data_IF_629409029117
#
_entry.id   IF_629409029117
#
_cell.length_a   1.000
_cell.length_b   1.000
_cell.length_c   1.000
_cell.angle_alpha   90.00
_cell.angle_beta   90.00
_cell.angle_gamma   90.00
#
_symmetry.space_group_name_H-M   'P 1'
#
loop_
_entity.id
_entity.type
_entity.pdbx_description
1 polymer ?
#
# COMPACT_ATOMS: atom_id res chain seq x y z
N UNK A 1 0.45 16.47 -2.63
CA UNK A 1 1.43 16.82 -1.12
C UNK A 1 2.16 18.19 -1.82
N UNK A 2 2.96 18.20 -3.46
CA UNK A 2 3.51 19.55 -3.78
C UNK A 2 2.34 20.82 -4.48
N UNK A 3 1.00 20.25 -3.88
CA UNK A 3 0.31 21.36 -4.56
C UNK A 3 0.05 22.33 -3.49
N UNK A 4 0.58 22.05 -1.89
CA UNK A 4 0.36 22.58 -1.36
C UNK A 4 1.57 23.46 -0.40
N UNK A 5 2.70 23.13 -1.22
CA UNK A 5 4.08 23.52 -0.98
C UNK A 5 4.88 23.97 -2.13
N UNK A 6 5.58 24.97 -2.17
CA UNK A 6 6.10 25.48 -3.04
C UNK A 6 8.15 25.52 -2.81
N UNK A 7 8.25 25.28 -3.51
CA UNK A 7 10.23 25.01 -3.53
C UNK A 7 10.59 26.86 -3.59
N UNK A 8 11.34 26.88 -2.47
CA UNK A 8 12.08 28.30 -2.06
C UNK A 8 13.62 28.31 -2.84
N UNK A 9 14.33 27.11 -2.24
CA UNK A 9 15.53 27.24 -2.14
C UNK A 9 15.83 25.36 -2.52
N UNK A 10 17.09 24.78 -3.38
CA UNK A 10 17.07 23.25 -3.27
C UNK A 10 16.97 22.49 -1.89
N UNK A 11 17.07 23.17 -0.62
CA UNK A 11 17.14 22.74 0.73
C UNK A 11 15.48 23.45 1.32
N UNK A 12 14.77 23.96 0.85
CA UNK A 12 13.63 24.65 1.86
C UNK A 12 12.29 24.87 1.15
N UNK A 13 11.64 24.42 1.43
CA UNK A 13 10.12 24.28 0.86
C UNK A 13 9.03 25.27 1.94
N UNK A 14 7.92 26.10 1.42
CA UNK A 14 7.00 26.54 2.06
C UNK A 14 5.48 26.14 1.88
N UNK A 15 5.24 25.93 3.02
CA UNK A 15 3.65 25.61 3.09
C UNK A 15 3.03 27.06 2.11
N UNK A 16 2.08 26.61 1.92
CA UNK A 16 1.04 28.06 0.81
C UNK A 16 -0.18 27.87 1.76
N UNK A 17 -0.53 27.27 2.49
CA UNK A 17 -1.58 27.88 3.42
C UNK A 17 -0.97 28.32 4.92
N UNK A 18 0.19 28.25 5.25
CA UNK A 18 0.42 28.87 6.76
C UNK A 18 1.69 29.81 6.49
N UNK A 19 2.27 29.69 5.45
CA UNK A 19 3.74 30.35 5.17
C UNK A 19 4.75 29.89 6.10
N UNK A 20 4.89 28.54 6.86
CA UNK A 20 6.17 27.99 7.15
C UNK A 20 6.70 27.57 6.27
N UNK A 21 8.05 27.82 6.63
CA UNK A 21 9.23 26.97 6.19
C UNK A 21 9.78 25.74 6.74
N UNK A 22 9.97 24.49 5.65
CA UNK A 22 10.40 23.16 6.16
C UNK A 22 11.75 23.22 5.93
N UNK A 23 12.75 22.12 6.22
CA UNK A 23 13.76 21.87 5.45
C UNK A 23 13.28 20.71 4.71
N UNK A 24 14.27 20.53 3.41
CA UNK A 24 13.50 19.65 2.32
C UNK A 24 15.06 18.94 1.75
N UNK A 25 14.67 17.58 2.43
CA UNK A 25 16.47 16.81 1.82
C UNK A 25 16.22 15.65 0.87
N UNK A 26 15.42 15.88 -0.11
CA UNK A 26 14.94 15.21 -1.44
C UNK A 26 13.91 14.22 -1.03
N UNK A 27 13.09 14.50 0.26
CA UNK A 27 12.10 13.85 0.57
C UNK A 27 10.76 14.70 1.41
N UNK A 28 9.53 14.14 1.49
CA UNK A 28 8.88 14.98 1.63
C UNK A 28 7.85 14.24 3.02
N UNK A 29 8.66 13.83 3.63
CA UNK A 29 7.90 13.57 4.99
C UNK A 29 8.36 14.62 5.48
N UNK A 30 8.65 15.59 5.50
CA UNK A 30 8.15 16.73 6.50
C UNK A 30 7.46 17.71 6.13
N UNK A 31 7.00 17.63 4.84
CA UNK A 31 5.70 18.38 4.11
C UNK A 31 4.47 17.60 4.38
N UNK A 32 4.38 16.55 4.09
CA UNK A 32 3.66 15.70 4.99
C UNK A 32 2.68 15.97 6.21
N UNK A 33 4.03 15.75 6.96
CA UNK A 33 3.81 15.61 8.73
C UNK A 33 3.39 17.12 9.01
N UNK A 34 3.83 17.77 8.35
CA UNK A 34 3.80 19.37 8.78
C UNK A 34 1.96 19.25 8.33
N UNK A 35 1.46 19.27 7.10
CA UNK A 35 0.16 19.29 6.22
C UNK A 35 -0.28 18.98 7.11
N UNK A 36 -0.68 16.96 7.47
CA UNK A 36 -1.56 16.56 8.25
C UNK A 36 -1.15 16.76 9.97
N UNK A 37 -0.63 17.65 10.28
CA UNK A 37 -0.58 17.91 11.78
C UNK A 37 -1.65 19.68 11.97
N UNK A 38 -1.57 20.46 10.86
CA UNK A 38 -1.77 21.95 10.64
C UNK A 38 -2.76 22.18 9.51
N UNK A 39 -3.42 21.35 8.84
CA UNK A 39 -4.02 21.73 7.81
C UNK A 39 -5.35 21.22 6.96
N UNK A 40 -4.55 19.36 7.67
CA UNK A 40 -5.73 18.54 7.40
C UNK A 40 -6.90 19.00 8.52
N UNK A 41 -7.70 19.20 8.41
CA UNK A 41 -9.17 19.55 9.21
C UNK A 41 -9.76 18.54 8.97
N UNK A 42 -10.00 18.00 10.53
CA UNK A 42 -10.73 16.61 10.90
C UNK A 42 -11.97 16.79 10.96
N UNK A 43 -12.80 17.48 9.83
CA UNK A 43 -13.70 17.09 9.11
C UNK A 43 -13.77 16.71 7.83
N UNK A 44 -13.33 15.96 7.58
CA UNK A 44 -14.16 15.02 6.59
C UNK A 44 -15.18 14.28 7.82
N UNK A 45 -16.21 14.26 7.87
CA UNK A 45 -17.18 13.18 8.11
C UNK A 45 -16.85 11.98 7.65
N UNK A 46 -15.53 11.24 7.60
CA UNK A 46 -15.55 9.90 7.59
C UNK A 46 -16.81 9.83 8.12
N UNK A 47 -17.91 9.10 7.64
CA UNK A 47 -18.23 7.74 7.65
C UNK A 47 -17.17 7.13 7.87
N UNK A 48 -17.55 6.36 9.40
CA UNK A 48 -16.42 6.07 10.16
C UNK A 48 -17.10 4.32 9.20
N UNK A 49 -15.98 4.31 7.97
CA UNK A 49 -15.51 3.11 7.30
C UNK A 49 -14.75 2.55 8.20
N UNK A 50 -14.90 2.44 9.77
CA UNK A 50 -14.73 1.28 9.94
C UNK A 50 -14.07 0.25 8.83
N UNK A 51 -12.75 -0.04 9.29
CA UNK A 51 -12.20 -1.21 8.46
C UNK A 51 -12.36 -2.21 8.67
N UNK A 52 -13.99 -2.61 8.91
CA UNK A 52 -14.68 -3.96 8.96
C UNK A 52 -14.86 -4.55 7.80
N UNK A 53 -13.93 -4.50 6.49
CA UNK A 53 -13.43 -5.63 6.06
C UNK A 53 -14.32 -5.58 4.95
N UNK A 54 -14.28 -5.07 3.58
CA UNK A 54 -16.02 -5.33 2.50
C UNK A 54 -16.28 -5.86 2.35
N UNK A 55 -16.44 -7.97 2.64
CA UNK A 55 -17.13 -8.93 2.37
C UNK A 55 -18.24 -9.07 3.46
N UNK A 56 -18.55 -8.58 4.39
CA UNK A 56 -19.44 -8.76 5.16
C UNK A 56 -20.54 -7.12 4.85
N UNK A 57 -19.94 -6.27 4.36
CA UNK A 57 -20.63 -4.95 3.95
C UNK A 57 -22.03 -5.34 2.85
N UNK A 58 -22.98 -4.84 3.49
CA UNK A 58 -23.91 -5.31 2.64
C UNK A 58 -24.56 -4.67 1.13
N UNK A 59 -23.68 -3.10 1.13
CA UNK A 59 -23.91 -2.92 -0.19
C UNK A 59 -22.97 -3.38 -1.09
N UNK A 60 -21.87 -4.03 -0.62
CA UNK A 60 -20.89 -5.17 -1.47
C UNK A 60 -21.89 -6.25 -1.57
N UNK A 61 -22.20 -6.80 -0.65
CA UNK A 61 -22.98 -8.21 -1.14
C UNK A 61 -24.05 -7.98 -2.18
N UNK A 62 -25.03 -6.56 -2.15
CA UNK A 62 -26.25 -6.50 -3.38
C UNK A 62 -24.90 -6.03 -4.28
N UNK A 63 -23.63 -5.29 -4.80
CA UNK A 63 -23.38 -5.16 -5.87
C UNK A 63 -22.99 -6.42 -6.63
N UNK A 64 -22.22 -7.55 -5.76
CA UNK A 64 -22.10 -8.95 -6.13
C UNK A 64 -23.12 -9.54 -6.54
N UNK A 65 -24.00 -9.38 -6.24
CA UNK A 65 -25.57 -10.41 -6.47
C UNK A 65 -26.22 -9.88 -7.58
N UNK A 66 -25.65 -7.86 -7.80
CA UNK A 66 -26.16 -7.90 -9.24
C UNK A 66 -25.20 -8.09 -10.38
N UNK A 67 -23.92 -8.07 -10.25
CA UNK A 67 -22.80 -8.53 -10.88
C UNK A 67 -22.80 -9.90 -11.51
N UNK A 68 -23.77 -10.87 -10.52
CA UNK A 68 -23.04 -12.54 -10.77
C UNK A 68 -23.69 -12.98 -9.40
N UNK A 69 -25.57 -13.27 -10.35
CA UNK A 69 -26.33 -13.54 -8.63
C UNK A 69 -25.90 -15.52 -8.00
N UNK A 70 -25.32 -16.12 -9.20
CA UNK A 70 -24.94 -17.36 -8.97
C UNK A 70 -23.99 -17.28 -8.25
N UNK A 71 -23.09 -16.47 -7.92
CA UNK A 71 -21.60 -16.53 -7.30
C UNK A 71 -22.11 -16.31 -5.79
N UNK A 72 -21.61 -17.04 -5.03
CA UNK A 72 -21.95 -16.81 -3.85
C UNK A 72 -20.09 -16.38 -3.06
N UNK A 73 -20.29 -15.28 -2.17
CA UNK A 73 -19.50 -14.26 -2.10
C UNK A 73 -19.01 -15.23 -0.92
N UNK A 74 -17.28 -15.70 -0.72
CA UNK A 74 -17.17 -16.53 0.56
C UNK A 74 -17.09 -15.31 1.85
N UNK A 75 -16.88 -16.13 2.84
CA UNK A 75 -16.36 -15.68 4.34
C UNK A 75 -15.15 -15.10 4.43
N UNK A 76 -14.82 -14.63 4.97
CA UNK A 76 -13.56 -13.81 5.37
C UNK A 76 -12.54 -15.35 5.79
N UNK A 77 -12.78 -15.85 6.43
CA UNK A 77 -12.13 -17.53 6.81
C UNK A 77 -11.93 -18.02 5.83
N UNK A 78 -12.97 -17.93 4.72
CA UNK A 78 -12.82 -19.24 3.16
C UNK A 78 -11.71 -18.32 2.81
N UNK A 79 -11.65 -17.12 2.71
CA UNK A 79 -10.75 -16.45 1.79
C UNK A 79 -9.14 -16.30 1.72
N UNK A 80 -9.08 -16.34 3.56
CA UNK A 80 -7.78 -16.25 4.23
C UNK A 80 -7.23 -17.72 3.47
N UNK A 81 -8.10 -18.41 4.15
CA UNK A 81 -8.00 -19.78 3.73
C UNK A 81 -7.24 -20.08 2.09
N UNK A 82 -7.68 -19.68 1.11
CA UNK A 82 -7.83 -19.74 -0.18
C UNK A 82 -6.79 -19.16 -1.08
N UNK A 83 -6.28 -17.87 0.22
CA UNK A 83 -5.32 -17.14 -0.32
C UNK A 83 -4.11 -17.71 0.03
N UNK A 84 -4.03 -18.36 1.49
CA UNK A 84 -3.05 -19.09 2.01
C UNK A 84 -2.53 -20.58 1.20
N UNK A 85 -3.62 -20.94 0.76
CA UNK A 85 -3.56 -22.38 -0.33
C UNK A 85 -2.87 -21.68 -1.18
N UNK A 86 -3.64 -20.84 -2.23
CA UNK A 86 -2.52 -20.56 -2.91
C UNK A 86 -1.29 -19.77 -3.07
N UNK A 87 -1.21 -19.04 -1.80
CA UNK A 87 0.49 -18.77 -1.74
C UNK A 87 1.24 -20.05 -1.48
N UNK A 88 0.59 -21.33 -0.85
CA UNK A 88 1.76 -22.49 -0.88
C UNK A 88 1.76 -22.89 -2.42
N UNK A 89 1.07 -23.02 -3.10
CA UNK A 89 1.02 -23.68 -4.53
C UNK A 89 2.00 -22.29 -4.94
N UNK A 90 1.42 -21.30 -5.14
CA UNK A 90 2.51 -20.33 -6.38
C UNK A 90 3.87 -20.78 -5.96
N UNK A 91 4.16 -20.57 -4.36
CA UNK A 91 5.49 -20.46 -3.74
C UNK A 91 6.12 -22.00 -3.82
N UNK A 92 5.56 -22.85 -4.19
CA UNK A 92 6.17 -24.59 -4.51
C UNK A 92 6.79 -24.51 -6.55
N UNK A 93 5.66 -23.71 -6.84
CA UNK A 93 6.20 -23.97 -8.34
C UNK A 93 7.25 -22.61 -8.54
N UNK A 94 7.30 -21.54 -7.71
CA UNK A 94 8.19 -20.53 -7.85
C UNK A 94 9.51 -21.37 -7.09
N UNK A 95 9.64 -21.91 -6.16
CA UNK A 95 10.68 -22.58 -5.99
C UNK A 95 11.45 -23.75 -7.00
N UNK A 96 10.72 -24.57 -7.27
CA UNK A 96 10.76 -25.77 -8.29
C UNK A 96 11.69 -24.68 -9.60
N UNK A 97 10.53 -23.31 -10.17
CA UNK A 97 11.38 -22.97 -11.11
C UNK A 97 12.86 -22.08 -11.06
N UNK A 98 13.14 -21.83 -9.84
CA UNK A 98 14.40 -21.10 -9.10
C UNK A 98 15.59 -22.40 -8.79
N UNK A 99 15.29 -23.34 -9.03
CA UNK A 99 16.41 -24.73 -8.84
C UNK A 99 16.89 -24.84 -10.09
N UNK A 100 16.14 -24.79 -11.24
CA UNK A 100 16.67 -24.68 -12.71
C UNK A 100 17.27 -23.44 -13.01
N UNK A 101 17.87 -22.45 -12.34
CA UNK A 101 18.06 -21.38 -12.71
C UNK A 101 19.34 -20.93 -12.02
N UNK A 102 20.15 -20.56 -13.29
CA UNK A 102 22.39 -20.48 -12.76
C UNK A 102 22.19 -19.08 -11.86
N UNK A 103 21.75 -18.02 -12.34
CA UNK A 103 21.59 -16.83 -11.92
C UNK A 103 20.24 -16.10 -10.97
N UNK A 104 20.50 -15.31 -10.09
CA UNK A 104 19.38 -14.75 -9.74
C UNK A 104 19.58 -12.95 -9.64
N UNK A 105 18.88 -12.15 -9.69
CA UNK A 105 19.19 -10.61 -9.10
C UNK A 105 18.24 -10.60 -7.94
N UNK A 106 18.79 -9.33 -7.00
CA UNK A 106 17.95 -9.60 -5.99
C UNK A 106 17.76 -8.00 -5.91
N UNK A 107 16.97 -7.36 -5.76
CA UNK A 107 16.53 -6.36 -5.55
C UNK A 107 15.76 -5.85 -3.83
N UNK A 108 16.40 -5.30 -3.12
CA UNK A 108 15.61 -4.68 -1.84
C UNK A 108 15.10 -3.30 -1.78
N UNK A 109 13.52 -3.56 -1.18
CA UNK A 109 13.42 -1.83 -1.54
C UNK A 109 13.11 -1.64 0.42
N UNK A 110 13.77 -0.73 1.23
CA UNK A 110 13.33 -0.44 2.48
C UNK A 110 12.16 1.15 2.32
N UNK A 111 11.29 0.96 3.85
CA UNK A 111 10.47 1.78 4.27
C UNK A 111 9.89 2.23 5.62
N UNK A 112 10.00 3.14 6.20
CA UNK A 112 9.39 2.89 7.51
C UNK A 112 8.18 3.94 7.03
N UNK A 113 7.08 2.90 7.95
CA UNK A 113 5.31 3.03 8.09
C UNK A 113 5.44 4.87 8.81
N UNK A 114 4.27 5.15 8.51
CA UNK A 114 3.42 6.31 9.06
C UNK A 114 3.46 6.03 11.05
N UNK A 115 3.48 5.15 11.31
CA UNK A 115 3.23 4.22 12.44
C UNK A 115 4.63 3.96 12.81
N UNK A 116 5.94 3.93 12.26
CA UNK A 116 7.45 4.18 12.81
C UNK A 116 7.48 2.39 12.39
N UNK A 117 6.67 1.71 12.12
CA UNK A 117 7.47 -0.01 11.76
C UNK A 117 7.90 0.39 10.12
N UNK A 118 9.14 -0.05 10.71
CA UNK A 118 10.26 -0.26 9.38
C UNK A 118 10.17 -2.06 8.32
N UNK A 119 9.77 -1.95 7.57
CA UNK A 119 10.03 -3.09 6.28
C UNK A 119 10.61 -2.83 5.50
N UNK A 120 11.18 -4.34 5.20
CA UNK A 120 12.09 -4.52 3.88
C UNK A 120 11.07 -5.73 3.07
N UNK A 121 11.22 -5.11 1.91
CA UNK A 121 10.73 -5.93 0.65
C UNK A 121 11.80 -6.87 0.10
N UNK A 122 12.07 -7.77 -0.79
CA UNK A 122 12.93 -8.24 -1.31
C UNK A 122 12.27 -8.91 -2.58
N UNK A 123 12.68 -9.01 -3.76
CA UNK A 123 12.34 -9.36 -5.13
C UNK A 123 13.14 -9.85 -5.94
N UNK A 124 13.05 -11.30 -5.93
CA UNK A 124 14.36 -12.31 -7.00
C UNK A 124 13.71 -11.75 -8.48
N UNK A 125 14.72 -11.30 -9.38
CA UNK A 125 14.51 -11.18 -10.79
C UNK A 125 15.04 -12.89 -11.25
N UNK A 126 14.48 -13.28 -12.24
CA UNK A 126 15.54 -14.33 -12.80
C UNK A 126 14.64 -14.61 -14.55
N UNK A 127 15.73 -15.14 -15.25
CA UNK A 127 15.75 -15.63 -16.71
C UNK A 127 15.09 -17.27 -16.75
N UNK A 128 14.20 -17.27 -17.42
CA UNK A 128 13.64 -18.66 -17.27
C UNK A 128 14.14 -19.13 -18.81
N UNK A 129 15.39 -19.82 -18.98
CA UNK A 129 15.18 -20.26 -20.66
C UNK A 129 14.48 -21.75 -20.41
N UNK A 130 13.71 -22.03 -21.42
CA UNK A 130 13.01 -23.07 -22.04
C UNK A 130 13.50 -23.97 -22.71
#
# INVERSE_FOLDING_TARGET
MWEHFELISPNKVQCLHCSMQLVYNNNTSSMLRHYSAKHENKQENTVHVDRKQDLDDPGFKEFVGKLDPTYTLPSRQALKKMVGEKYEEEKAKAKAQLQSVEAVSLTSDMWTSTNMDAYLAVTCHCVLTF
#
